data_IF_127672624832
#
_entry.id   IF_127672624832
#
_cell.length_a   1.000
_cell.length_b   1.000
_cell.length_c   1.000
_cell.angle_alpha   90.00
_cell.angle_beta   90.00
_cell.angle_gamma   90.00
#
_symmetry.space_group_name_H-M   'P 1'
#
loop_
_entity.id
_entity.type
_entity.pdbx_description
1 polymer ?
#
# COMPACT_ATOMS: atom_id res chain seq x y z
N UNK A 1 0.26 7.16 23.95
CA UNK A 1 -0.39 6.79 23.14
C UNK A 1 -1.54 6.13 22.88
N UNK A 2 -2.67 5.97 24.30
CA UNK A 2 -4.37 5.69 24.38
C UNK A 2 -4.91 6.20 25.43
N UNK A 3 -5.83 6.47 25.29
CA UNK A 3 -7.03 6.40 26.84
C UNK A 3 -6.78 8.23 27.33
N UNK A 4 -7.60 8.33 28.03
CA UNK A 4 -7.97 9.77 28.78
C UNK A 4 -6.94 10.73 28.69
N UNK A 5 -6.43 10.35 29.34
CA UNK A 5 -4.97 10.99 30.26
C UNK A 5 -4.27 11.48 28.41
N UNK A 6 -4.14 10.23 27.45
CA UNK A 6 -3.64 10.77 26.29
C UNK A 6 -4.32 12.12 25.43
N UNK A 7 -5.85 12.33 25.63
CA UNK A 7 -6.25 13.54 24.92
C UNK A 7 -6.19 14.61 26.30
N UNK A 8 -6.31 14.38 26.92
CA UNK A 8 -5.70 15.41 28.21
C UNK A 8 -4.54 16.16 27.94
N UNK A 9 -3.13 15.39 28.35
CA UNK A 9 -1.81 15.75 27.87
C UNK A 9 -1.96 16.50 25.87
N UNK A 10 -2.69 15.56 24.90
CA UNK A 10 -2.40 16.14 23.55
C UNK A 10 -2.89 17.36 23.74
N UNK A 11 -4.67 18.13 24.43
CA UNK A 11 -5.00 18.79 24.30
C UNK A 11 -3.59 19.93 24.48
N UNK A 12 -3.27 19.60 25.40
CA UNK A 12 -1.98 20.62 26.25
C UNK A 12 -0.83 21.00 25.38
N UNK A 13 -0.56 20.03 24.91
CA UNK A 13 0.58 20.02 23.93
C UNK A 13 0.43 21.39 22.29
N UNK A 14 -1.15 20.38 21.70
CA UNK A 14 -1.82 20.73 20.54
C UNK A 14 -1.51 22.80 20.99
N UNK A 15 -2.73 23.05 21.93
CA UNK A 15 -2.64 24.58 22.26
C UNK A 15 -1.45 24.76 22.14
N UNK A 16 0.13 24.42 22.99
CA UNK A 16 1.28 25.13 22.89
C UNK A 16 2.24 25.19 21.71
N UNK A 17 1.90 23.93 20.66
CA UNK A 17 2.34 23.96 19.46
C UNK A 17 1.84 25.03 18.62
N UNK A 18 0.19 25.05 18.63
CA UNK A 18 -0.29 25.30 17.77
C UNK A 18 -0.53 27.33 17.54
N UNK A 19 -0.44 27.75 19.03
CA UNK A 19 0.12 28.90 19.55
C UNK A 19 1.23 29.91 18.44
N UNK A 20 2.47 28.72 18.72
CA UNK A 20 3.60 29.24 18.26
C UNK A 20 4.01 28.83 16.83
N UNK A 21 3.11 27.95 16.45
CA UNK A 21 3.65 27.02 15.05
C UNK A 21 1.94 26.89 14.33
N UNK A 22 1.44 27.80 13.96
CA UNK A 22 0.06 27.48 13.43
C UNK A 22 -0.22 26.75 12.31
N UNK A 23 1.29 26.70 11.17
CA UNK A 23 1.10 25.98 10.37
C UNK A 23 1.41 24.67 10.03
N UNK A 24 1.96 23.90 11.75
CA UNK A 24 2.40 22.55 11.52
C UNK A 24 0.61 21.73 11.33
N UNK A 25 1.14 20.83 11.02
CA UNK A 25 0.16 19.28 11.23
C UNK A 25 0.79 18.47 12.17
N UNK A 26 -0.66 18.35 13.27
CA UNK A 26 0.02 17.10 14.38
C UNK A 26 -0.99 16.34 13.72
N UNK A 27 0.03 15.04 13.78
CA UNK A 27 -0.27 13.81 13.54
C UNK A 27 -0.48 13.08 15.13
N UNK A 28 -1.84 12.42 15.23
CA UNK A 28 -2.09 11.92 16.31
C UNK A 28 -2.28 10.38 16.37
N UNK A 29 -1.96 9.52 17.66
CA UNK A 29 -1.78 8.31 17.61
C UNK A 29 -3.27 7.77 17.46
N UNK A 30 -4.03 6.90 16.82
CA UNK A 30 -5.14 6.45 17.07
C UNK A 30 -5.18 5.01 18.39
N UNK A 31 -4.08 4.88 18.39
CA UNK A 31 -4.07 3.53 19.49
C UNK A 31 -2.70 2.57 18.81
N UNK A 32 -3.10 1.57 19.65
CA UNK A 32 -2.04 0.16 19.29
C UNK A 32 -2.48 -0.85 18.14
N UNK A 33 -3.31 0.05 17.52
CA UNK A 33 -4.29 -1.21 16.59
C UNK A 33 -5.23 -0.44 15.58
N UNK A 34 -5.85 -1.57 14.54
CA UNK A 34 -7.06 -0.75 14.14
C UNK A 34 -8.36 -1.25 14.28
N UNK A 35 -8.58 -1.62 15.24
CA UNK A 35 -10.15 -1.67 15.84
C UNK A 35 -10.04 -1.79 17.13
N UNK A 36 -11.54 -2.02 17.96
CA UNK A 36 -11.73 -1.91 19.50
C UNK A 36 -11.60 -0.86 20.12
N UNK A 37 -12.61 -1.09 21.18
CA UNK A 37 -12.87 0.36 22.37
C UNK A 37 -11.52 1.63 22.20
N UNK A 38 -10.50 0.87 22.42
CA UNK A 38 -9.31 2.21 22.25
C UNK A 38 -9.36 2.81 20.99
N UNK A 39 -9.57 2.03 19.68
CA UNK A 39 -9.31 3.00 18.39
C UNK A 39 -10.64 3.53 18.01
N UNK A 40 -12.01 3.04 18.84
CA UNK A 40 -13.22 4.04 18.45
C UNK A 40 -12.98 4.93 19.75
N UNK A 41 -12.90 4.72 20.64
CA UNK A 41 -12.64 6.37 21.76
C UNK A 41 -11.80 7.37 21.15
N UNK A 42 -10.39 6.60 20.43
CA UNK A 42 -9.80 8.17 19.76
C UNK A 42 -10.05 8.12 18.92
N UNK A 43 -10.65 7.05 17.37
CA UNK A 43 -10.78 7.82 16.12
C UNK A 43 -11.66 8.74 16.44
N UNK A 44 -13.03 8.35 17.34
CA UNK A 44 -14.27 9.95 17.42
C UNK A 44 -13.47 11.03 18.13
N UNK A 45 -13.00 10.76 18.75
CA UNK A 45 -12.58 12.07 19.82
C UNK A 45 -11.20 12.88 18.85
N UNK A 46 -10.50 12.36 18.21
CA UNK A 46 -9.74 13.06 17.44
C UNK A 46 -10.38 13.65 16.36
N UNK A 47 -11.62 13.19 15.71
CA UNK A 47 -12.12 13.58 14.43
C UNK A 47 -12.90 14.87 15.48
N UNK A 48 -14.08 14.21 16.19
CA UNK A 48 -14.51 15.71 16.76
C UNK A 48 -13.91 16.83 17.38
N UNK A 49 -12.67 16.58 17.77
CA UNK A 49 -11.82 17.52 17.99
C UNK A 49 -11.16 18.48 16.60
N UNK A 50 -11.40 17.32 15.75
CA UNK A 50 -10.83 18.20 13.79
C UNK A 50 -9.09 18.05 14.37
N UNK A 51 -8.65 16.78 14.39
CA UNK A 51 -7.37 16.58 14.04
C UNK A 51 -6.57 16.89 12.66
N UNK A 52 -5.82 17.21 12.70
CA UNK A 52 -5.25 17.32 11.36
C UNK A 52 -5.08 15.92 10.51
N UNK A 53 -4.29 15.09 11.59
CA UNK A 53 -4.06 13.56 10.80
C UNK A 53 -4.45 12.72 12.01
N UNK A 54 -5.21 11.74 11.76
CA UNK A 54 -5.03 10.51 12.97
C UNK A 54 -3.91 9.36 12.00
N UNK A 55 -2.92 8.83 12.72
CA UNK A 55 -2.24 7.78 12.35
C UNK A 55 -2.77 6.69 13.16
N UNK A 56 -3.31 5.70 11.88
CA UNK A 56 -3.91 4.44 12.57
C UNK A 56 -2.28 3.44 12.48
N UNK A 57 -1.92 2.17 13.12
CA UNK A 57 -1.23 1.29 13.09
C UNK A 57 -1.68 -0.24 12.96
N UNK A 58 -1.28 -0.84 12.03
CA UNK A 58 -2.03 -2.01 11.97
C UNK A 58 -0.67 -3.58 11.63
N UNK A 59 -0.82 -4.16 12.71
CA UNK A 59 0.12 -5.30 12.80
C UNK A 59 -0.69 -6.62 12.56
N UNK A 60 -1.25 -7.04 11.07
CA UNK A 60 -2.13 -8.06 11.29
C UNK A 60 -2.33 -9.57 10.29
N UNK A 61 -2.89 -10.48 10.41
CA UNK A 61 -2.38 -11.14 9.17
C UNK A 61 -2.69 -10.92 7.73
N UNK A 62 -1.92 -11.63 6.76
CA UNK A 62 -2.98 -11.50 5.41
C UNK A 62 -3.93 -11.51 5.07
N UNK A 63 -5.07 -12.57 5.00
CA UNK A 63 -6.25 -12.07 5.29
C UNK A 63 -6.93 -10.69 5.99
N UNK A 64 -6.49 -10.34 6.53
CA UNK A 64 -6.79 -8.80 7.42
C UNK A 64 -6.63 -7.96 6.20
N UNK A 65 -5.49 -8.02 5.45
CA UNK A 65 -5.05 -7.03 4.59
C UNK A 65 -5.55 -6.86 3.23
N UNK A 66 -6.20 -8.44 3.07
CA UNK A 66 -6.94 -8.57 1.75
C UNK A 66 -8.31 -8.03 1.92
N UNK A 67 -9.10 -8.08 2.99
CA UNK A 67 -10.52 -7.88 3.60
C UNK A 67 -11.01 -6.57 3.80
N UNK A 68 -9.37 -5.62 4.19
CA UNK A 68 -9.66 -4.26 4.09
C UNK A 68 -8.74 -3.58 3.21
N UNK A 69 -8.71 -4.07 2.16
CA UNK A 69 -8.06 -3.32 0.79
C UNK A 69 -9.66 -2.26 0.25
N UNK A 70 -10.71 -2.13 1.30
CA UNK A 70 -11.80 -1.10 1.06
C UNK A 70 -11.85 -0.27 2.61
N UNK A 71 -11.31 -0.72 3.18
CA UNK A 71 -11.26 0.09 4.59
C UNK A 71 -11.48 1.83 4.06
N UNK A 72 -11.19 2.42 3.93
CA UNK A 72 -11.09 3.67 3.50
C UNK A 72 -12.31 4.68 2.49
N UNK A 73 -13.05 3.37 1.94
CA UNK A 73 -13.85 3.94 0.95
C UNK A 73 -14.94 4.53 1.19
N UNK A 74 -15.25 4.23 2.80
CA UNK A 74 -16.53 5.14 3.36
C UNK A 74 -16.22 6.46 4.38
N UNK A 75 -14.67 6.05 4.69
CA UNK A 75 -14.08 7.27 5.53
C UNK A 75 -14.72 8.93 5.42
N UNK A 76 -15.12 9.95 6.06
CA UNK A 76 -15.18 11.22 5.87
C UNK A 76 -14.09 12.20 4.68
N UNK A 77 -14.44 12.66 4.03
CA UNK A 77 -13.20 12.90 2.70
C UNK A 77 -12.79 14.21 3.14
N UNK A 78 -13.97 15.48 4.01
CA UNK A 78 -13.89 17.06 4.64
C UNK A 78 -13.44 16.84 5.89
N UNK A 79 -12.67 15.96 6.81
CA UNK A 79 -12.03 15.38 7.87
C UNK A 79 -10.96 15.71 8.23
N UNK A 80 -10.65 15.20 9.39
CA UNK A 80 -9.24 14.51 9.99
C UNK A 80 -8.57 13.79 8.81
N UNK A 81 -7.70 13.81 8.03
CA UNK A 81 -6.71 12.89 7.34
C UNK A 81 -6.20 11.38 8.51
N UNK A 82 -5.91 10.63 7.32
CA UNK A 82 -5.32 9.48 7.92
C UNK A 82 -3.87 9.24 7.27
N UNK A 83 -2.88 8.92 8.58
CA UNK A 83 -1.38 8.49 7.88
C UNK A 83 -1.59 7.62 8.77
N UNK A 84 -1.02 6.51 7.74
CA UNK A 84 -1.06 4.99 8.22
C UNK A 84 0.30 4.82 8.66
N UNK A 85 0.58 5.28 9.80
CA UNK A 85 2.04 5.45 10.22
C UNK A 85 2.77 4.30 10.51
N UNK A 86 2.42 2.76 10.68
CA UNK A 86 2.86 1.46 10.87
C UNK A 86 1.81 0.35 10.46
N UNK A 87 2.70 -0.33 9.22
CA UNK A 87 1.87 -1.13 8.96
C UNK A 87 2.57 -2.48 8.97
N UNK A 88 2.23 -3.62 8.71
CA UNK A 88 3.06 -4.43 8.11
C UNK A 88 2.31 -6.05 8.24
N UNK A 89 2.15 -7.09 7.27
CA UNK A 89 2.11 -7.98 7.17
C UNK A 89 2.76 -9.07 8.61
N UNK A 90 1.70 -9.67 9.30
CA UNK A 90 2.02 -10.80 10.26
C UNK A 90 2.00 -11.61 9.62
N UNK A 91 2.83 -13.05 8.69
CA UNK A 91 3.36 -13.62 8.41
C UNK A 91 2.48 -14.73 9.89
N UNK A 92 2.24 -16.36 9.63
CA UNK A 92 2.15 -16.90 10.69
C UNK A 92 2.87 -17.29 11.57
N UNK A 93 2.23 -17.04 12.77
CA UNK A 93 3.25 -17.37 14.22
C UNK A 93 4.58 -18.47 14.33
N UNK A 94 4.40 -18.96 13.54
CA UNK A 94 5.64 -20.54 13.19
C UNK A 94 6.96 -19.91 12.52
N UNK A 95 6.12 -18.68 11.70
CA UNK A 95 7.67 -18.51 10.72
C UNK A 95 8.00 -17.46 11.48
N UNK A 96 9.54 -17.32 11.86
CA UNK A 96 10.25 -16.15 12.41
C UNK A 96 11.32 -15.59 11.54
N UNK A 97 11.83 -14.54 12.11
CA UNK A 97 12.83 -13.49 11.75
C UNK A 97 12.32 -13.37 10.08
N UNK A 98 13.66 -13.19 9.28
CA UNK A 98 13.60 -12.43 7.72
C UNK A 98 12.19 -13.44 7.08
N UNK A 99 12.07 -14.62 7.08
CA UNK A 99 10.94 -15.48 6.35
C UNK A 99 9.42 -15.11 6.87
N UNK A 100 9.66 -13.89 7.57
CA UNK A 100 8.18 -13.73 7.99
C UNK A 100 8.14 -12.70 6.84
N UNK A 101 8.73 -11.97 6.28
CA UNK A 101 8.50 -11.04 5.05
C UNK A 101 8.60 -12.41 3.94
N UNK A 102 7.55 -13.07 3.19
CA UNK A 102 7.52 -13.79 2.08
C UNK A 102 6.72 -13.08 1.27
N UNK A 103 6.28 -14.06 -0.01
CA UNK A 103 5.85 -13.07 -0.91
C UNK A 103 4.37 -13.22 -0.86
N UNK A 104 3.13 -13.97 0.21
CA UNK A 104 1.81 -13.79 0.56
C UNK A 104 1.91 -12.52 1.54
N UNK A 105 2.82 -12.34 2.31
CA UNK A 105 2.88 -11.08 2.83
C UNK A 105 2.95 -9.40 2.14
N UNK A 106 3.49 -9.52 1.34
CA UNK A 106 4.29 -8.20 -0.11
C UNK A 106 2.73 -8.54 -0.54
N UNK A 107 1.90 -9.29 -1.47
CA UNK A 107 0.74 -9.82 -2.02
C UNK A 107 -0.24 -9.60 -1.15
N UNK A 108 -0.46 -9.44 0.00
CA UNK A 108 -1.37 -8.98 0.76
C UNK A 108 -1.25 -7.24 0.92
N UNK A 109 0.15 -6.89 1.22
CA UNK A 109 0.15 -5.80 1.33
C UNK A 109 -0.32 -4.79 0.11
N UNK A 110 0.46 -5.01 -1.07
CA UNK A 110 0.15 -4.87 -2.30
C UNK A 110 -1.25 -4.48 -2.42
N UNK A 111 -2.74 -5.49 -2.51
CA UNK A 111 -3.78 -5.20 -1.86
C UNK A 111 -4.40 -4.28 -1.24
N UNK A 112 -4.22 -3.77 0.20
CA UNK A 112 -4.13 -2.68 0.40
C UNK A 112 -3.76 -1.37 0.18
N UNK A 113 -2.52 -1.30 -0.10
CA UNK A 113 -2.11 -0.43 -0.74
C UNK A 113 -2.95 0.33 -2.21
N UNK A 114 -3.63 -0.91 -3.02
CA UNK A 114 -4.52 -0.14 -3.40
C UNK A 114 -5.82 0.76 -3.33
N UNK A 115 -6.14 0.18 -1.97
CA UNK A 115 -7.31 1.04 -1.45
C UNK A 115 -6.47 2.09 -0.81
N UNK A 116 -5.36 2.43 -0.47
CA UNK A 116 -4.92 3.61 -0.01
C UNK A 116 -4.18 4.63 -0.88
N UNK A 117 -4.00 4.30 -2.08
CA UNK A 117 -3.81 5.05 -3.22
C UNK A 117 -5.24 5.32 -3.72
N UNK A 118 -6.21 4.54 -4.46
CA UNK A 118 -7.59 5.03 -4.21
C UNK A 118 -8.41 6.07 -3.68
N UNK A 119 -7.78 6.06 -2.20
CA UNK A 119 -8.58 7.14 -1.16
C UNK A 119 -7.31 7.69 -0.75
N UNK A 120 -6.65 8.52 -1.82
CA UNK A 120 -5.81 9.51 -1.40
C UNK A 120 -6.37 10.88 -1.12
N UNK A 121 -7.15 11.02 -1.17
CA UNK A 121 -7.89 11.85 -0.43
C UNK A 121 -8.37 12.02 0.79
N UNK A 122 -8.19 10.83 1.26
CA UNK A 122 -8.39 10.51 2.89
C UNK A 122 -7.07 10.33 3.23
N UNK A 123 -6.48 8.91 2.75
CA UNK A 123 -5.02 8.73 3.31
C UNK A 123 -4.33 9.41 2.65
N UNK A 124 -3.20 10.33 3.24
CA UNK A 124 -2.21 11.27 2.74
C UNK A 124 -1.04 10.74 2.86
N UNK A 125 -0.59 9.50 3.75
CA UNK A 125 0.76 9.45 4.27
C UNK A 125 0.42 7.61 4.15
N UNK A 126 1.53 6.75 4.21
CA UNK A 126 1.23 5.43 4.57
C UNK A 126 2.83 4.97 4.72
N UNK A 127 3.42 4.52 6.05
CA UNK A 127 4.82 3.25 6.28
C UNK A 127 4.65 2.43 6.68
N UNK A 128 5.51 1.78 5.24
CA UNK A 128 5.70 0.19 6.56
C UNK A 128 6.51 0.07 7.39
N UNK A 129 6.69 -0.79 8.35
CA UNK A 129 7.35 -0.79 9.30
C UNK A 129 7.56 -2.17 10.23
N UNK A 130 8.62 -2.28 10.61
CA UNK A 130 9.79 -1.82 10.43
C UNK A 130 10.59 -1.80 9.26
N UNK A 131 11.70 -0.96 9.36
CA UNK A 131 12.43 -0.39 7.94
C UNK A 131 13.27 -1.32 7.78
N UNK A 132 14.42 -1.75 8.80
CA UNK A 132 15.73 -1.98 8.88
C UNK A 132 15.93 -3.15 9.82
N UNK A 133 16.24 -4.24 9.63
CA UNK A 133 17.03 -5.41 10.51
C UNK A 133 18.46 -5.75 10.07
N UNK A 134 18.99 -6.21 11.38
CA UNK A 134 20.59 -7.02 11.12
C UNK A 134 20.19 -8.11 10.92
N UNK A 135 20.72 -8.93 9.92
CA UNK A 135 20.21 -10.24 9.81
C UNK A 135 20.41 -11.53 11.12
N UNK A 136 21.68 -10.55 12.09
CA UNK A 136 22.11 -11.75 13.19
C UNK A 136 21.36 -10.79 14.67
N UNK A 137 20.64 -9.94 14.24
CA UNK A 137 20.49 -8.97 15.44
C UNK A 137 19.31 -7.99 15.60
N UNK A 138 18.30 -8.75 15.20
CA UNK A 138 17.18 -7.89 14.94
C UNK A 138 15.61 -8.23 16.43
N UNK A 139 15.13 -7.58 17.23
CA UNK A 139 14.31 -7.65 17.97
C UNK A 139 12.89 -8.10 17.49
N UNK A 140 12.74 -7.45 16.22
CA UNK A 140 11.53 -7.76 16.06
C UNK A 140 11.37 -7.85 14.51
N UNK A 141 10.47 -8.58 13.80
CA UNK A 141 10.52 -9.21 12.50
C UNK A 141 8.50 -9.25 11.90
N UNK A 142 8.52 -8.65 10.95
CA UNK A 142 9.48 -8.72 9.67
C UNK A 142 9.58 -7.09 9.37
N UNK A 143 10.96 -7.20 8.69
CA UNK A 143 11.44 -5.65 8.25
C UNK A 143 11.29 -5.81 7.10
N UNK A 144 11.80 -4.53 6.25
CA UNK A 144 11.29 -4.48 4.86
C UNK A 144 12.65 -4.37 4.24
N UNK A 145 13.90 -4.03 4.76
CA UNK A 145 15.18 -4.18 4.63
C UNK A 145 16.00 -4.99 5.56
N UNK A 146 16.79 -5.87 4.76
CA UNK A 146 18.10 -6.71 5.82
C UNK A 146 18.99 -6.48 5.18
N UNK A 147 20.58 -6.42 6.26
CA UNK A 147 21.50 -5.95 6.15
C UNK A 147 22.57 -6.91 7.05
N UNK A 148 23.58 -7.52 6.45
CA UNK A 148 24.92 -8.13 7.02
C UNK A 148 25.64 -6.83 7.29
N UNK A 149 27.08 -6.82 7.62
CA UNK A 149 27.87 -5.69 7.92
C UNK A 149 28.57 -5.35 6.27
N UNK A 150 28.12 -6.33 4.77
CA UNK A 150 29.17 -5.80 4.04
C UNK A 150 28.00 -5.77 2.52
N UNK A 151 26.30 -6.47 3.20
CA UNK A 151 25.76 -7.04 2.07
C UNK A 151 23.81 -6.19 2.53
N UNK A 152 23.20 -6.08 1.74
CA UNK A 152 21.64 -5.48 1.89
C UNK A 152 20.90 -6.36 0.99
N UNK A 153 19.43 -6.74 1.03
CA UNK A 153 18.68 -6.79 0.22
C UNK A 153 17.20 -6.27 0.85
N UNK A 154 16.65 -6.44 -0.28
CA UNK A 154 15.40 -5.71 -0.16
C UNK A 154 13.93 -7.34 -0.26
N UNK A 155 12.92 -7.28 0.66
CA UNK A 155 12.26 -7.84 1.04
C UNK A 155 11.32 -7.94 0.04
N UNK A 156 9.87 -9.16 -0.62
CA UNK A 156 9.44 -8.66 -1.26
C UNK A 156 8.57 -7.88 -1.30
N UNK A 157 8.24 -7.17 0.44
CA UNK A 157 7.58 -5.82 0.73
C UNK A 157 8.16 -4.58 0.11
N UNK A 158 9.66 -4.66 -0.07
CA UNK A 158 10.45 -4.17 -0.38
C UNK A 158 10.20 -3.34 -1.93
N UNK A 159 10.15 -4.44 -2.91
CA UNK A 159 9.98 -4.52 -4.01
C UNK A 159 8.07 -3.60 -4.29
N UNK A 160 7.58 -4.35 -3.30
CA UNK A 160 6.08 -3.49 -3.47
C UNK A 160 5.82 -1.97 -3.28
N UNK A 161 6.87 -1.71 -2.10
CA UNK A 161 6.80 -0.88 -1.78
C UNK A 161 7.43 0.40 -2.51
N UNK A 162 8.46 0.25 -3.34
CA UNK A 162 9.44 0.73 -3.86
C UNK A 162 8.53 0.48 -5.33
N UNK A 163 7.67 -0.05 -5.80
CA UNK A 163 6.59 -0.14 -7.04
C UNK A 163 5.56 1.11 -6.52
N UNK A 164 5.29 0.93 -5.43
CA UNK A 164 4.18 1.93 -4.99
C UNK A 164 4.67 3.77 -5.29
N UNK A 165 5.63 3.39 -4.16
CA UNK A 165 6.41 5.12 -4.03
C UNK A 165 6.74 5.48 -4.97
N UNK A 166 7.90 4.90 -6.29
CA UNK A 166 7.92 5.21 -7.51
C UNK A 166 7.30 6.09 -8.89
N UNK A 167 5.87 5.32 -8.11
CA UNK A 167 4.73 5.27 -9.13
C UNK A 167 3.42 5.61 -9.07
N UNK A 168 3.79 6.55 -7.58
CA UNK A 168 2.32 7.39 -7.24
C UNK A 168 1.57 8.57 -7.87
N UNK A 169 1.58 8.84 -9.08
CA UNK A 169 1.39 9.62 -9.75
C UNK A 169 0.84 10.72 -9.50
N UNK A 170 -0.25 11.69 -9.48
CA UNK A 170 -0.38 12.98 -9.61
C UNK A 170 -1.60 12.92 -8.75
N UNK A 171 -3.03 12.21 -9.52
CA UNK A 171 -4.55 12.23 -9.64
C UNK A 171 -4.71 10.79 -9.89
N UNK A 172 -5.38 10.83 -8.93
CA UNK A 172 -6.32 9.30 -8.68
C UNK A 172 -7.21 9.41 -9.90
N UNK A 173 -7.29 8.07 -10.73
CA UNK A 173 -7.99 7.59 -11.79
C UNK A 173 -9.28 6.87 -11.40
N UNK A 174 -10.76 6.44 -11.82
CA UNK A 174 -11.46 5.52 -11.21
C UNK A 174 -10.74 3.76 -12.16
N UNK A 175 -10.67 2.95 -11.78
CA UNK A 175 -10.69 1.39 -11.82
C UNK A 175 -11.69 0.68 -11.29
N UNK A 176 -13.08 0.68 -12.15
CA UNK A 176 -13.96 -0.44 -11.86
C UNK A 176 -14.56 -1.12 -12.60
N UNK A 177 -14.83 -2.15 -11.92
CA UNK A 177 -15.45 -3.58 -12.82
C UNK A 177 -17.42 -3.57 -12.41
N UNK A 178 -18.12 -3.63 -13.13
CA UNK A 178 -19.50 -2.74 -12.98
C UNK A 178 -19.98 -2.53 -11.93
N UNK A 179 -19.30 -0.75 -12.28
CA UNK A 179 -19.36 0.29 -11.60
C UNK A 179 -18.68 0.05 -10.01
N UNK A 180 -18.31 -1.23 -9.61
CA UNK A 180 -17.51 -1.51 -8.52
C UNK A 180 -15.93 -1.28 -7.90
N UNK A 181 -15.64 -1.21 -7.34
CA UNK A 181 -14.06 -0.95 -6.58
C UNK A 181 -13.92 -2.44 -6.65
N UNK A 182 -12.49 -2.57 -7.34
CA UNK A 182 -12.10 -3.77 -7.44
C UNK A 182 -10.93 -4.36 -6.25
N UNK A 183 -11.67 -4.69 -5.43
CA UNK A 183 -11.39 -5.09 -3.67
C UNK A 183 -11.14 -6.47 -3.38
N UNK A 184 -11.00 -7.03 -4.73
CA UNK A 184 -10.83 -8.72 -4.06
C UNK A 184 -11.69 -9.42 -4.77
N UNK A 185 -12.93 -9.07 -5.85
CA UNK A 185 -13.35 -9.74 -6.35
C UNK A 185 -12.75 -10.58 -7.02
N UNK A 186 -13.27 -11.87 -7.23
CA UNK A 186 -12.27 -12.87 -8.08
C UNK A 186 -10.78 -12.67 -7.67
N UNK A 187 -10.54 -12.46 -6.51
CA UNK A 187 -8.82 -12.38 -5.75
C UNK A 187 -8.02 -10.76 -7.06
N UNK A 188 -8.66 -10.14 -7.20
CA UNK A 188 -8.37 -8.85 -8.03
C UNK A 188 -8.45 -7.57 -7.10
N UNK A 189 -7.05 -7.05 -7.14
CA UNK A 189 -7.50 -5.33 -6.41
C UNK A 189 -6.61 -4.38 -7.28
N UNK A 190 -7.23 -3.16 -7.66
CA UNK A 190 -6.62 -2.37 -8.24
C UNK A 190 -6.61 -1.35 -8.11
N UNK A 191 -5.89 0.12 -8.27
CA UNK A 191 -5.43 1.27 -8.32
C UNK A 191 -5.18 1.76 -9.66
N UNK A 192 -5.20 3.09 -9.71
CA UNK A 192 -5.12 3.69 -11.18
C UNK A 192 -4.74 5.06 -10.82
N UNK A 193 -3.75 5.52 -11.69
CA UNK A 193 -3.60 7.14 -11.64
C UNK A 193 -2.74 7.66 -12.75
N UNK A 194 -3.06 8.78 -12.77
CA UNK A 194 -2.33 9.79 -13.68
C UNK A 194 -1.22 10.55 -13.25
N UNK A 195 0.19 10.32 -13.91
CA UNK A 195 0.84 11.51 -13.66
C UNK A 195 0.98 12.51 -14.71
N UNK A 196 0.71 14.20 -14.16
CA UNK A 196 1.26 14.98 -15.05
C UNK A 196 2.73 15.09 -15.37
N UNK A 197 3.53 14.91 -14.34
CA UNK A 197 4.96 15.16 -14.44
C UNK A 197 5.80 13.88 -15.67
N UNK A 198 5.30 12.53 -15.34
CA UNK A 198 6.06 11.78 -16.30
C UNK A 198 5.12 11.52 -17.84
N UNK A 199 3.76 12.30 -17.55
CA UNK A 199 2.92 12.19 -18.55
C UNK A 199 2.15 10.26 -19.01
N UNK A 200 1.77 9.64 -18.11
CA UNK A 200 1.36 8.45 -17.92
C UNK A 200 0.31 8.42 -17.10
N UNK A 201 -0.41 7.04 -18.00
CA UNK A 201 -1.84 6.40 -16.92
C UNK A 201 -0.70 5.17 -16.39
N UNK A 202 -1.15 4.77 -15.10
CA UNK A 202 -0.59 3.76 -14.09
C UNK A 202 -1.33 3.29 -13.60
N UNK A 203 -1.23 2.06 -13.66
CA UNK A 203 -2.39 1.14 -13.48
C UNK A 203 -1.99 -0.20 -12.53
N UNK A 204 -2.30 -0.52 -11.15
CA UNK A 204 -1.71 -1.56 -10.31
C UNK A 204 -2.62 -2.35 -9.97
N UNK A 205 -2.22 -3.81 -10.09
CA UNK A 205 -3.74 -5.06 -9.96
C UNK A 205 -2.65 -6.29 -9.37
N UNK A 206 -3.22 -6.10 -8.49
CA UNK A 206 -3.02 -7.43 -7.80
C UNK A 206 -3.54 -8.79 -7.64
N UNK A 207 -3.25 -10.13 -8.04
CA UNK A 207 -4.26 -10.67 -9.11
C UNK A 207 -3.88 -11.96 -7.86
N UNK A 208 -4.67 -12.02 -6.64
CA UNK A 208 -4.30 -12.84 -5.33
C UNK A 208 -4.68 -14.55 -5.39
N UNK A 209 -5.32 -14.76 -7.06
CA UNK A 209 -5.79 -16.12 -7.23
C UNK A 209 -5.31 -16.69 -7.47
N UNK A 210 -4.73 -18.48 -7.49
CA UNK A 210 -3.67 -19.36 -7.35
C UNK A 210 -4.19 -19.72 -8.91
N UNK A 211 -4.42 -18.85 -9.69
CA UNK A 211 -5.48 -19.02 -11.64
C UNK A 211 -5.15 -17.89 -12.18
N UNK A 212 -4.54 -18.03 -13.13
CA UNK A 212 -4.04 -17.12 -14.60
C UNK A 212 -5.42 -16.29 -14.44
N UNK A 213 -5.35 -14.86 -14.64
CA UNK A 213 -6.18 -13.77 -15.24
C UNK A 213 -6.63 -13.55 -16.33
N UNK A 214 -7.57 -13.04 -17.18
CA UNK A 214 -7.36 -12.20 -18.07
C UNK A 214 -8.63 -11.07 -18.34
N UNK A 215 -7.74 -9.66 -17.96
CA UNK A 215 -8.98 -8.87 -17.70
C UNK A 215 -8.31 -7.78 -18.65
N UNK A 216 -9.71 -7.69 -19.62
CA UNK A 216 -10.24 -6.14 -20.89
C UNK A 216 -9.96 -5.21 -20.04
N UNK A 217 -9.43 -4.54 -20.07
CA UNK A 217 -9.02 -2.80 -19.75
C UNK A 217 -10.23 -1.85 -20.80
N UNK A 218 -10.83 -1.33 -20.63
CA UNK A 218 -11.35 0.20 -21.32
C UNK A 218 -10.87 1.34 -21.04
N UNK A 219 -10.09 1.90 -21.69
CA UNK A 219 -9.32 2.89 -21.03
C UNK A 219 -9.87 4.46 -21.37
N UNK A 220 -10.89 4.62 -21.07
CA UNK A 220 -11.71 5.76 -20.72
C UNK A 220 -10.87 6.74 -20.52
N UNK A 221 -10.89 8.26 -21.34
CA UNK A 221 -10.23 9.55 -21.33
C UNK A 221 -10.22 10.46 -22.72
N UNK A 222 -9.91 11.29 -22.57
CA UNK A 222 -9.60 12.22 -23.70
C UNK A 222 -8.25 12.70 -23.96
N UNK A 223 -7.44 11.99 -23.22
CA UNK A 223 -5.57 11.92 -23.66
C UNK A 223 -5.54 10.69 -24.72
N UNK A 224 -4.66 10.42 -25.55
CA UNK A 224 -4.06 9.87 -26.20
C UNK A 224 -2.87 8.73 -26.08
N UNK A 225 -3.26 7.84 -25.74
CA UNK A 225 -2.24 7.05 -25.19
C UNK A 225 -1.51 6.22 -26.17
N UNK A 226 -0.17 6.46 -26.12
CA UNK A 226 0.88 5.07 -26.98
C UNK A 226 0.49 3.86 -27.30
N UNK A 227 0.84 3.16 -28.01
CA UNK A 227 0.81 2.31 -28.41
C UNK A 227 1.73 0.73 -27.45
N UNK A 228 2.82 1.44 -26.94
CA UNK A 228 3.57 0.90 -25.96
C UNK A 228 2.98 1.11 -24.72
N UNK A 229 3.24 -0.10 -23.81
CA UNK A 229 3.51 0.04 -22.56
C UNK A 229 4.70 -0.94 -21.45
N UNK A 230 4.72 -0.43 -20.71
CA UNK A 230 5.46 -1.33 -19.74
C UNK A 230 4.92 -1.74 -18.63
N UNK A 231 5.17 -3.06 -18.39
CA UNK A 231 4.59 -4.05 -17.25
C UNK A 231 5.75 -3.96 -16.11
N UNK A 232 6.14 -3.78 -14.98
CA UNK A 232 6.79 -4.38 -13.97
C UNK A 232 5.87 -5.63 -13.41
N UNK A 233 6.25 -7.08 -13.33
CA UNK A 233 5.80 -7.57 -12.94
C UNK A 233 6.65 -8.65 -11.24
N UNK A 234 5.70 -8.58 -10.28
CA UNK A 234 6.35 -9.37 -9.68
C UNK A 234 5.00 -10.38 -9.51
N UNK A 235 5.96 -12.01 -9.25
CA UNK A 235 5.46 -13.43 -9.16
C UNK A 235 6.08 -14.29 -8.54
N UNK A 236 5.43 -15.57 -7.80
CA UNK A 236 5.87 -16.47 -7.61
C UNK A 236 4.60 -17.66 -7.13
N UNK A 237 4.24 -18.68 -7.68
CA UNK A 237 3.96 -19.79 -7.05
C UNK A 237 3.83 -20.13 -5.70
N UNK A 238 5.06 -19.94 -5.43
CA UNK A 238 5.29 -20.60 -3.99
C UNK A 238 5.28 -18.84 -2.62
N UNK A 239 3.82 -19.34 -2.61
CA UNK A 239 3.71 -17.95 -1.26
C UNK A 239 4.54 -17.50 -0.20
N UNK A 240 5.45 -18.71 -0.14
CA UNK A 240 6.22 -18.83 1.24
C UNK A 240 7.55 -18.09 0.58
N UNK A 241 7.87 -17.59 -0.27
CA UNK A 241 9.14 -17.33 -0.98
C UNK A 241 9.80 -16.30 -0.25
N UNK A 242 11.05 -16.12 -0.53
CA UNK A 242 11.75 -15.00 0.85
C UNK A 242 12.62 -14.62 -0.19
N UNK A 243 12.98 -13.43 -0.39
CA UNK A 243 14.53 -12.80 -0.80
C UNK A 243 15.34 -13.34 0.51
N UNK A 244 16.85 -13.31 0.12
CA UNK A 244 17.86 -13.41 1.18
C UNK A 244 19.24 -12.89 0.84
N UNK A 245 20.31 -12.81 1.83
CA UNK A 245 21.52 -12.58 1.04
C UNK A 245 22.02 -13.21 0.38
N UNK A 246 21.85 -14.23 0.04
CA UNK A 246 22.65 -15.45 -0.94
C UNK A 246 21.53 -15.29 -2.27
N UNK A 247 20.00 -14.99 -1.42
CA UNK A 247 19.15 -14.71 -3.43
C UNK A 247 18.69 -13.23 -3.11
N UNK A 248 19.14 -12.50 -2.98
CA UNK A 248 18.11 -11.49 -3.10
C UNK A 248 17.21 -10.91 -3.87
N UNK A 249 17.45 -11.45 -5.10
CA UNK A 249 16.32 -11.26 -6.39
C UNK A 249 15.56 -12.39 -6.82
N UNK A 250 15.08 -13.03 -5.70
CA UNK A 250 14.16 -14.66 -5.69
C UNK A 250 13.04 -13.67 -6.51
N UNK A 251 12.47 -12.75 -4.95
CA UNK A 251 11.13 -11.74 -5.42
C UNK A 251 11.72 -10.49 -6.17
N UNK A 252 11.45 -10.13 -7.45
CA UNK A 252 12.02 -8.78 -7.58
C UNK A 252 11.21 -8.43 -8.92
N UNK A 253 10.92 -7.47 -9.15
CA UNK A 253 9.99 -6.76 -10.43
C UNK A 253 11.00 -7.53 -11.54
N UNK A 254 10.07 -8.16 -12.76
CA UNK A 254 10.54 -8.28 -13.92
C UNK A 254 9.99 -7.14 -14.80
N UNK A 255 10.50 -6.65 -16.03
CA UNK A 255 9.50 -5.41 -17.28
C UNK A 255 9.60 -5.79 -18.13
N UNK A 256 8.64 -6.02 -19.01
CA UNK A 256 8.14 -6.48 -20.27
C UNK A 256 7.59 -5.29 -20.32
N UNK A 257 7.33 -5.28 -22.14
CA UNK A 257 6.84 -4.57 -22.89
C UNK A 257 5.25 -4.99 -23.22
N UNK A 258 4.33 -4.19 -23.54
CA UNK A 258 3.12 -4.98 -24.20
C UNK A 258 2.51 -3.98 -25.06
N UNK A 259 1.42 -4.14 -25.79
CA UNK A 259 0.67 -3.56 -26.93
C UNK A 259 -0.17 -2.93 -25.90
N UNK A 260 -0.75 -1.65 -26.84
CA UNK A 260 -1.62 -1.08 -26.30
C UNK A 260 -2.77 -0.64 -27.93
N UNK A 261 -4.08 -1.10 -27.92
CA UNK A 261 -4.76 -0.83 -29.17
C UNK A 261 -5.86 0.04 -28.43
N UNK A 262 -5.56 1.37 -28.84
CA UNK A 262 -6.36 2.30 -29.27
C UNK A 262 -6.88 2.54 -27.61
N UNK A 263 -7.66 2.51 -27.33
CA UNK A 263 -8.10 2.78 -25.93
C UNK A 263 -8.68 0.96 -25.17
N UNK A 264 -8.20 -0.07 -25.87
CA UNK A 264 -8.37 -1.14 -25.24
C UNK A 264 -7.02 -1.50 -24.69
N UNK A 265 -7.15 -2.15 -23.58
CA UNK A 265 -5.57 -2.97 -23.33
C UNK A 265 -6.10 -4.65 -22.75
N UNK A 266 -5.56 -5.74 -23.51
CA UNK A 266 -6.12 -6.74 -22.80
C UNK A 266 -4.07 -7.25 -21.77
N UNK A 267 -4.79 -7.74 -20.68
CA UNK A 267 -3.73 -7.94 -19.66
C UNK A 267 -3.97 -9.79 -19.06
N UNK A 268 -2.72 -10.31 -19.16
CA UNK A 268 -2.82 -11.48 -18.79
C UNK A 268 -2.16 -11.83 -17.46
N UNK A 269 -2.59 -11.78 -16.50
CA UNK A 269 -1.88 -11.41 -14.92
C UNK A 269 -1.59 -12.99 -14.26
N UNK A 270 -0.83 -13.46 -14.58
CA UNK A 270 -0.33 -15.13 -13.68
C UNK A 270 -0.91 -14.66 -12.41
N UNK A 271 -1.30 -16.14 -11.90
CA UNK A 271 -1.58 -16.38 -10.21
C UNK A 271 -0.48 -15.82 -9.57
N UNK A 272 -1.30 -15.27 -8.35
CA UNK A 272 -0.19 -14.59 -7.45
C UNK A 272 0.90 -13.78 -7.67
N UNK A 273 0.01 -12.81 -8.96
CA UNK A 273 1.05 -11.66 -8.87
C UNK A 273 0.90 -10.02 -8.74
N UNK A 274 1.72 -9.28 -8.66
CA UNK A 274 1.45 -8.09 -8.56
C UNK A 274 1.99 -7.44 -10.07
N UNK A 275 1.32 -6.13 -10.26
CA UNK A 275 1.70 -5.45 -11.59
C UNK A 275 1.39 -4.30 -11.88
N UNK A 276 2.46 -3.58 -11.97
CA UNK A 276 2.58 -1.93 -12.61
C UNK A 276 2.69 -1.48 -13.93
N UNK A 277 1.49 -1.63 -14.72
CA UNK A 277 1.71 -1.09 -16.02
C UNK A 277 1.40 0.40 -16.07
N UNK A 278 2.34 0.68 -16.77
CA UNK A 278 2.87 2.50 -17.45
C UNK A 278 2.54 2.88 -18.84
N UNK A 279 1.73 3.36 -19.08
CA UNK A 279 1.00 3.88 -20.41
C UNK A 279 1.16 5.08 -20.53
N UNK A 280 2.66 5.76 -21.86
CA UNK A 280 2.42 7.04 -22.12
C UNK A 280 1.43 7.36 -22.77
N UNK A 281 1.20 8.65 -22.43
CA UNK A 281 0.54 9.53 -23.10
C UNK A 281 1.02 9.91 -24.47
N UNK A 282 0.58 10.40 -25.79
CA UNK A 282 0.83 11.04 -26.50
C UNK A 282 1.15 12.72 -26.50
N UNK A 283 2.38 13.28 -26.65
CA UNK A 283 2.08 14.56 -26.60
C UNK A 283 0.89 15.50 -26.94
#
# INVERSE_FOLDING_TARGET
NWGTQYLERLAIFTKAIKAKYPNIKLINSSGTGPDGDRFDLLNTSLRTTKADFIDEHYYKPADWFLKNAGRYDNYPRNESKVFVGEYAVHADGKIIGAKRNNWQSALAAAALMTGLERNADVVQMASYAPLFAHVDAWQWAPDMIWVDNLNVYGTPDYHVQKLFSTNKGTDVVSITANDKNLIGQDGIYASAVTDKNTKELIIKIANTANQTQTIDLNLDGKKKLKAKATVDELENNNLTETNSLEKPNTIAPKTTTINVKGKKLNLVLKPYSFNVIKIPFNS
#
